data_IF_805342083423
#
_entry.id   IF_805342083423
#
_cell.length_a   1.000
_cell.length_b   1.000
_cell.length_c   1.000
_cell.angle_alpha   90.00
_cell.angle_beta   90.00
_cell.angle_gamma   90.00
#
_symmetry.space_group_name_H-M   'P 1'
#
loop_
_entity.id
_entity.type
_entity.pdbx_description
1 polymer ?
#
# COMPACT_ATOMS: atom_id res chain seq x y z
N UNK A 1 -54.11 -53.92 -5.72
CA UNK A 1 -53.27 -53.15 -6.22
C UNK A 1 -53.91 -51.31 -6.64
N UNK A 2 -54.92 -51.71 -7.18
CA UNK A 2 -55.61 -50.21 -7.24
C UNK A 2 -55.72 -49.51 -5.98
N UNK A 3 -56.44 -49.82 -4.86
CA UNK A 3 -56.53 -49.18 -3.63
C UNK A 3 -55.42 -48.67 -2.98
N UNK A 4 -53.72 -48.96 -2.93
CA UNK A 4 -52.61 -48.82 -2.71
C UNK A 4 -51.95 -47.44 -3.34
N UNK A 5 -52.60 -47.27 -4.85
CA UNK A 5 -52.33 -45.89 -5.26
C UNK A 5 -53.02 -44.97 -5.50
N UNK A 6 -54.19 -44.86 -5.04
CA UNK A 6 -55.33 -43.76 -4.36
C UNK A 6 -54.60 -42.75 -2.94
N UNK A 7 -54.19 -43.98 -2.13
CA UNK A 7 -53.64 -43.39 -1.19
C UNK A 7 -52.53 -42.51 -0.88
N UNK A 8 -51.28 -42.91 -2.41
CA UNK A 8 -50.22 -42.30 -2.25
C UNK A 8 -50.52 -40.79 -3.32
N UNK A 9 -51.61 -40.73 -4.08
CA UNK A 9 -52.34 -39.50 -4.77
C UNK A 9 -52.53 -38.74 -3.83
N UNK A 10 -53.58 -38.70 -2.73
CA UNK A 10 -54.10 -38.48 -1.70
C UNK A 10 -52.79 -37.61 -0.96
N UNK A 11 -51.71 -38.34 -0.45
CA UNK A 11 -50.33 -38.08 0.39
C UNK A 11 -49.88 -36.75 -0.36
N UNK A 12 -49.34 -37.15 -1.47
CA UNK A 12 -48.80 -36.03 -2.35
C UNK A 12 -50.00 -34.66 -2.35
N UNK A 13 -50.80 -34.86 -2.68
CA UNK A 13 -51.70 -33.47 -2.32
C UNK A 13 -51.73 -32.90 -0.91
N UNK A 14 -51.90 -33.53 -0.01
CA UNK A 14 -51.76 -33.21 1.54
C UNK A 14 -50.43 -32.50 1.76
N UNK A 15 -49.26 -33.39 0.98
CA UNK A 15 -48.14 -31.85 0.75
C UNK A 15 -47.53 -30.69 0.50
N UNK A 16 -48.39 -30.91 -1.17
CA UNK A 16 -48.47 -29.65 -0.93
C UNK A 16 -49.43 -28.55 -0.37
N UNK A 17 -50.46 -28.70 -0.09
CA UNK A 17 -51.52 -27.74 1.16
C UNK A 17 -50.74 -27.55 2.44
N UNK A 18 -49.73 -28.24 2.29
CA UNK A 18 -49.32 -28.10 3.93
C UNK A 18 -48.21 -26.81 3.59
N UNK A 19 -47.63 -26.67 2.74
CA UNK A 19 -46.29 -26.01 2.23
C UNK A 19 -46.82 -24.46 1.80
N UNK A 20 -48.22 -24.47 1.08
CA UNK A 20 -48.69 -23.35 0.79
C UNK A 20 -49.18 -22.33 2.04
N UNK A 21 -50.11 -23.48 2.83
CA UNK A 21 -50.34 -22.90 4.30
C UNK A 21 -49.20 -22.07 5.20
N UNK A 22 -48.49 -22.90 4.87
CA UNK A 22 -46.95 -22.71 5.61
C UNK A 22 -46.50 -21.44 4.93
N UNK A 23 -46.34 -21.01 3.77
CA UNK A 23 -45.97 -20.07 3.26
C UNK A 23 -46.73 -19.07 3.34
N UNK A 24 -48.28 -18.88 2.80
CA UNK A 24 -49.32 -17.86 3.56
C UNK A 24 -49.61 -17.40 4.84
N UNK A 25 -48.87 -18.32 6.08
CA UNK A 25 -48.49 -17.90 7.18
C UNK A 25 -47.51 -17.40 7.25
N UNK A 26 -46.28 -17.64 7.18
CA UNK A 26 -45.09 -16.68 7.09
C UNK A 26 -45.26 -14.84 6.47
N UNK A 27 -45.57 -15.39 5.36
CA UNK A 27 -45.93 -13.95 4.68
C UNK A 27 -46.83 -13.18 5.23
N UNK A 28 -47.94 -13.59 5.80
CA UNK A 28 -48.94 -13.01 6.95
C UNK A 28 -48.42 -12.20 8.21
N UNK A 29 -47.50 -13.20 8.60
CA UNK A 29 -46.57 -12.92 9.79
C UNK A 29 -45.36 -11.58 9.27
N UNK A 30 -45.00 -11.46 8.63
CA UNK A 30 -44.10 -10.52 8.12
C UNK A 30 -44.93 -9.82 7.53
N UNK A 31 -46.27 -9.60 6.98
CA UNK A 31 -46.61 -8.52 7.13
C UNK A 31 -46.78 -7.82 8.33
N UNK A 32 -47.23 -8.31 9.04
CA UNK A 32 -48.18 -8.25 10.28
C UNK A 32 -46.96 -7.07 11.13
N UNK A 33 -45.67 -7.37 11.08
CA UNK A 33 -44.58 -7.01 11.60
C UNK A 33 -43.96 -5.74 10.96
N UNK A 34 -44.81 -5.69 9.73
CA UNK A 34 -43.97 -4.48 9.05
C UNK A 34 -45.20 -3.20 8.88
N UNK A 35 -46.08 -2.85 9.88
CA UNK A 35 -47.23 -1.88 10.37
C UNK A 35 -46.60 -1.05 11.81
N UNK A 36 -45.56 -1.60 12.38
CA UNK A 36 -45.27 -0.89 13.53
C UNK A 36 -43.89 -0.19 13.49
N UNK A 37 -43.67 0.45 12.49
CA UNK A 37 -42.41 1.17 11.91
C UNK A 37 -42.45 2.51 10.90
N UNK A 38 -43.64 2.84 11.49
CA UNK A 38 -44.60 4.48 10.90
C UNK A 38 -44.68 5.74 11.02
N UNK A 39 -44.29 5.74 12.34
CA UNK A 39 -44.47 7.03 12.88
C UNK A 39 -43.05 7.91 13.60
N UNK A 40 -42.11 7.24 13.90
CA UNK A 40 -41.21 7.73 14.40
C UNK A 40 -39.78 8.05 13.21
N UNK A 41 -39.93 7.87 12.18
CA UNK A 41 -39.09 7.28 10.78
C UNK A 41 -38.75 8.31 10.11
N UNK A 42 -39.39 10.02 10.59
CA UNK A 42 -39.53 11.16 10.04
C UNK A 42 -38.03 12.14 10.49
N UNK A 43 -38.10 12.15 11.76
CA UNK A 43 -36.78 12.64 12.22
C UNK A 43 -35.87 12.26 11.98
N UNK A 44 -35.52 11.14 12.48
CA UNK A 44 -34.20 10.68 12.26
C UNK A 44 -33.65 10.65 10.69
N UNK A 45 -34.44 10.43 9.51
CA UNK A 45 -33.33 10.40 8.11
C UNK A 45 -33.55 12.22 7.82
N UNK A 46 -34.26 12.73 8.37
CA UNK A 46 -33.72 14.36 8.29
C UNK A 46 -32.16 15.04 9.14
N UNK A 47 -32.34 14.07 10.58
CA UNK A 47 -31.10 14.89 10.90
C UNK A 47 -30.00 14.58 10.58
N UNK A 48 -29.87 13.01 10.00
CA UNK A 48 -28.61 12.57 9.31
C UNK A 48 -28.40 13.07 7.87
N UNK A 49 -29.29 13.15 7.07
CA UNK A 49 -29.21 14.71 6.28
C UNK A 49 -28.38 16.19 6.43
N UNK A 50 -28.97 16.58 7.44
CA UNK A 50 -28.47 17.84 7.73
C UNK A 50 -27.25 18.01 9.06
N UNK A 51 -26.77 16.84 9.43
CA UNK A 51 -25.56 15.79 10.37
C UNK A 51 -24.37 15.81 8.60
N UNK A 52 -24.69 15.34 7.43
CA UNK A 52 -23.78 15.41 6.72
C UNK A 52 -24.24 16.10 5.65
N UNK A 53 -24.56 16.99 5.67
CA UNK A 53 -24.46 18.68 4.91
C UNK A 53 -23.95 19.56 5.45
N UNK A 54 -23.91 19.39 6.85
CA UNK A 54 -22.86 20.15 7.71
C UNK A 54 -21.55 19.61 7.30
N UNK A 55 -21.40 18.00 7.84
CA UNK A 55 -19.95 17.81 7.34
C UNK A 55 -19.47 17.81 5.97
N UNK A 56 -20.20 17.45 4.85
CA UNK A 56 -19.99 18.39 3.72
C UNK A 56 -19.35 19.74 3.69
N UNK A 57 -20.08 20.87 4.33
CA UNK A 57 -19.30 22.36 4.51
C UNK A 57 -18.49 22.25 5.15
N UNK A 58 -18.17 21.59 6.31
CA UNK A 58 -16.62 21.76 6.89
C UNK A 58 -15.61 21.11 6.14
N UNK A 59 -15.61 20.17 5.34
CA UNK A 59 -14.73 19.56 4.16
C UNK A 59 -14.21 20.33 3.07
N UNK A 60 -14.88 21.54 2.98
CA UNK A 60 -14.82 22.18 1.93
C UNK A 60 -13.77 22.91 2.23
N UNK A 61 -13.17 23.68 3.22
CA UNK A 61 -12.20 24.30 3.79
C UNK A 61 -10.68 23.63 4.03
N UNK A 62 -10.88 22.73 3.60
CA UNK A 62 -9.08 21.97 3.85
C UNK A 62 -8.68 20.98 2.31
N UNK A 63 -9.58 21.07 0.92
CA UNK A 63 -9.33 20.37 0.31
C UNK A 63 -8.91 21.31 -1.00
N UNK A 64 -8.49 22.62 -0.30
CA UNK A 64 -7.81 23.07 -1.85
C UNK A 64 -6.44 22.90 -1.90
N UNK A 65 -6.63 21.92 -3.39
CA UNK A 65 -5.22 21.38 -3.63
C UNK A 65 -3.53 22.49 -3.36
N UNK A 66 -3.41 22.10 -1.84
CA UNK A 66 -1.79 23.08 -2.05
C UNK A 66 -1.15 22.55 -2.90
N UNK A 67 -1.04 22.69 -4.01
CA UNK A 67 0.01 23.26 -5.21
C UNK A 67 1.22 22.71 -4.42
N UNK A 68 1.85 21.63 -4.41
CA UNK A 68 3.37 21.37 -4.17
C UNK A 68 4.23 21.72 -3.66
N UNK A 69 4.17 22.78 -2.46
CA UNK A 69 5.18 24.02 -2.17
C UNK A 69 6.40 23.12 -2.28
N UNK A 70 7.35 23.86 -3.38
CA UNK A 70 8.69 23.28 -3.58
C UNK A 70 9.33 23.74 -2.20
N UNK A 71 9.44 22.80 -1.58
CA UNK A 71 10.11 22.83 0.19
C UNK A 71 11.32 24.43 -0.11
N UNK A 72 11.26 25.30 0.22
CA UNK A 72 12.21 26.17 -0.11
C UNK A 72 13.40 25.19 1.29
N UNK A 73 14.66 25.11 0.00
CA UNK A 73 15.81 24.98 0.64
C UNK A 73 16.04 26.07 2.23
N UNK A 74 16.68 24.69 3.21
CA UNK A 74 16.57 26.48 4.56
C UNK A 74 17.72 27.15 3.84
N UNK A 75 16.63 28.31 4.19
CA UNK A 75 18.04 29.42 4.26
C UNK A 75 18.72 29.23 5.34
N UNK A 76 20.61 29.89 5.02
CA UNK A 76 21.50 29.92 6.35
C UNK A 76 20.66 30.69 7.57
N UNK A 77 20.76 29.39 8.95
CA UNK A 77 20.49 29.75 9.74
C UNK A 77 19.23 29.67 10.24
N UNK A 78 18.43 28.40 9.52
CA UNK A 78 17.32 27.94 9.48
C UNK A 78 17.65 26.38 10.11
N UNK A 79 16.83 26.04 11.95
CA UNK A 79 17.13 24.70 12.72
C UNK A 79 16.13 23.99 11.38
N UNK A 80 16.27 22.75 10.69
CA UNK A 80 16.13 21.61 10.13
C UNK A 80 15.49 20.53 11.83
N UNK A 81 14.20 20.81 11.82
CA UNK A 81 13.77 19.98 12.56
C UNK A 81 14.06 17.95 11.92
N UNK A 82 14.32 17.31 12.92
CA UNK A 82 14.22 16.07 12.69
C UNK A 82 12.64 15.40 12.32
N UNK A 83 12.45 14.72 11.23
CA UNK A 83 11.16 14.16 10.81
C UNK A 83 10.49 13.28 12.29
N UNK A 84 10.92 13.12 12.96
CA UNK A 84 10.65 12.62 14.63
C UNK A 84 9.78 13.29 14.94
N UNK A 85 10.01 14.87 14.91
CA UNK A 85 9.30 15.89 16.06
C UNK A 85 8.13 16.58 15.11
N UNK A 86 8.11 15.46 14.03
CA UNK A 86 6.44 15.99 13.09
C UNK A 86 5.43 15.26 13.78
N UNK A 87 4.14 15.56 13.56
CA UNK A 87 2.67 14.98 13.97
C UNK A 87 2.72 13.75 13.92
N UNK A 88 3.06 13.49 12.08
CA UNK A 88 3.00 11.91 11.73
C UNK A 88 4.45 11.23 11.55
N UNK A 89 5.75 11.93 12.07
CA UNK A 89 6.87 10.92 12.41
C UNK A 89 7.62 11.03 11.02
N UNK A 90 8.35 9.99 11.03
CA UNK A 90 9.27 9.43 9.85
C UNK A 90 9.17 9.22 8.68
N UNK A 91 9.06 8.25 7.66
CA UNK A 91 8.94 7.62 6.83
C UNK A 91 10.16 6.15 6.83
N UNK A 92 9.61 5.34 6.62
CA UNK A 92 10.98 3.65 7.03
C UNK A 92 11.91 3.90 6.76
N UNK A 93 12.44 5.46 5.89
CA UNK A 93 14.03 5.23 6.32
C UNK A 93 14.39 6.06 7.18
N UNK A 94 13.46 6.68 8.33
CA UNK A 94 13.92 7.47 8.95
C UNK A 94 14.02 8.78 9.02
N UNK A 95 14.56 9.26 7.74
CA UNK A 95 14.74 10.84 7.57
C UNK A 95 13.82 11.54 6.94
N UNK A 96 12.94 10.99 6.03
CA UNK A 96 12.08 12.07 5.11
C UNK A 96 10.74 11.69 6.30
N UNK A 97 9.82 13.04 6.10
CA UNK A 97 8.90 13.01 6.60
C UNK A 97 7.43 12.76 6.51
N UNK A 98 6.69 12.16 7.09
CA UNK A 98 5.86 11.26 6.64
C UNK A 98 4.27 12.85 6.89
N UNK A 99 3.65 12.87 5.17
CA UNK A 99 2.85 13.48 4.65
C UNK A 99 1.67 13.50 5.94
N UNK A 100 1.34 12.48 6.40
CA UNK A 100 -0.41 11.65 6.94
C UNK A 100 -0.09 10.73 7.93
N UNK A 101 -1.45 10.56 9.04
CA UNK A 101 -1.15 9.26 9.47
C UNK A 101 -1.15 8.04 8.75
N UNK A 102 -0.97 7.00 8.90
CA UNK A 102 -0.57 5.91 8.41
C UNK A 102 0.42 5.56 7.09
N UNK A 103 1.45 6.50 7.49
CA UNK A 103 3.14 7.12 6.57
C UNK A 103 2.03 7.38 5.22
N UNK A 104 0.97 8.05 5.11
CA UNK A 104 0.35 8.76 3.68
C UNK A 104 1.87 9.84 3.08
N UNK A 105 1.68 9.47 2.08
CA UNK A 105 2.94 10.22 1.22
C UNK A 105 4.57 9.89 1.46
N UNK A 106 4.54 8.69 1.94
CA UNK A 106 5.77 7.70 1.84
C UNK A 106 6.09 7.20 1.01
N UNK A 107 5.29 6.64 0.44
CA UNK A 107 4.95 6.00 -0.87
C UNK A 107 5.48 6.62 -1.87
N UNK A 108 5.30 8.11 -2.35
CA UNK A 108 5.45 8.76 -3.12
C UNK A 108 7.06 8.81 -3.19
N UNK A 109 7.06 9.39 -1.85
CA UNK A 109 8.57 9.89 -1.81
C UNK A 109 10.19 9.19 -1.56
N UNK A 110 9.76 7.79 -0.99
CA UNK A 110 10.50 7.04 -1.14
C UNK A 110 10.44 5.87 -2.34
N UNK A 111 9.55 6.18 -3.46
CA UNK A 111 8.98 5.04 -4.30
C UNK A 111 9.16 3.68 -3.53
N UNK A 112 8.25 3.22 -2.73
CA UNK A 112 7.58 2.25 -1.93
C UNK A 112 6.18 1.78 -2.42
N UNK A 113 6.07 0.64 -2.57
CA UNK A 113 4.85 0.29 -2.22
C UNK A 113 4.47 -0.05 -0.54
N UNK A 114 3.33 0.59 -0.37
CA UNK A 114 2.19 0.68 0.99
C UNK A 114 1.75 -0.67 1.00
N UNK A 115 1.27 -1.35 0.12
CA UNK A 115 0.59 -2.63 -0.30
C UNK A 115 1.43 -3.39 -0.85
N UNK A 116 2.52 -4.25 -0.06
CA UNK A 116 3.55 -4.64 -1.09
C UNK A 116 3.04 -6.17 -1.35
N UNK A 117 2.40 -6.86 -0.94
CA UNK A 117 1.70 -8.36 -1.11
C UNK A 117 0.31 -8.31 -2.35
N UNK A 118 -0.36 -7.47 -2.11
CA UNK A 118 -1.27 -7.12 -2.90
C UNK A 118 -0.41 -6.41 -4.43
N UNK A 119 0.11 -5.86 -4.38
CA UNK A 119 1.40 -5.01 -5.34
C UNK A 119 1.76 -6.22 -6.07
N UNK A 120 2.27 -7.02 -5.63
CA UNK A 120 3.40 -8.39 -6.21
C UNK A 120 2.27 -8.85 -6.62
N UNK A 121 1.41 -9.44 -6.29
CA UNK A 121 -0.03 -10.60 -6.77
C UNK A 121 -0.30 -9.63 -8.29
N UNK A 122 -1.05 -8.64 -8.07
CA UNK A 122 -1.55 -8.11 -9.23
C UNK A 122 -0.84 -7.05 -9.80
N UNK A 123 0.66 -7.71 -9.84
CA UNK A 123 1.03 -6.19 -10.67
C UNK A 123 1.27 -5.78 -12.55
N UNK A 124 0.67 -6.72 -13.19
CA UNK A 124 -0.12 -7.16 -14.25
C UNK A 124 -1.46 -6.15 -14.61
N UNK A 125 -2.60 -6.35 -13.57
CA UNK A 125 -3.59 -5.38 -13.29
C UNK A 125 -3.91 -4.22 -12.85
N UNK A 126 -2.15 -3.40 -11.89
CA UNK A 126 -2.92 -2.26 -11.45
C UNK A 126 -3.25 -1.33 -12.12
N UNK A 127 -3.69 -0.82 -11.88
CA UNK A 127 -4.43 1.11 -12.24
C UNK A 127 -3.58 2.27 -12.24
N UNK A 128 -1.97 2.51 -12.89
CA UNK A 128 -1.20 3.11 -12.51
C UNK A 128 -1.39 4.52 -12.72
N UNK A 129 -2.75 4.50 -12.95
CA UNK A 129 -3.04 6.68 -13.34
C UNK A 129 -2.63 7.21 -12.04
N UNK A 130 -2.17 7.93 -12.08
CA UNK A 130 -1.74 9.06 -11.07
C UNK A 130 -3.23 9.34 -10.35
N UNK A 131 -3.51 9.47 -9.19
CA UNK A 131 -4.48 9.17 -8.21
C UNK A 131 -5.50 7.92 -7.58
N UNK A 132 -5.15 7.03 -8.84
CA UNK A 132 -6.01 5.87 -8.85
C UNK A 132 -5.57 4.90 -7.46
N UNK A 133 -6.21 4.35 -6.46
CA UNK A 133 -6.31 3.77 -5.52
C UNK A 133 -5.19 2.83 -5.32
N UNK A 134 -4.59 1.96 -7.10
CA UNK A 134 -3.52 1.53 -6.69
C UNK A 134 -2.16 2.21 -6.86
N UNK A 135 -2.39 3.31 -7.90
CA UNK A 135 -1.04 3.84 -7.47
C UNK A 135 -0.60 4.42 -6.45
N UNK A 136 -1.78 5.10 -5.46
CA UNK A 136 -1.39 5.44 -4.08
C UNK A 136 -0.69 4.31 -3.23
N UNK A 137 -1.47 2.91 -3.32
CA UNK A 137 -1.01 1.47 -2.70
C UNK A 137 0.31 1.11 -3.30
N UNK A 138 0.33 0.97 -4.93
CA UNK A 138 1.42 0.67 -5.28
C UNK A 138 2.59 1.10 -6.46
N UNK A 139 2.99 2.36 -5.36
CA UNK A 139 3.91 3.52 -5.88
C UNK A 139 4.72 2.98 -6.96
N UNK A 140 5.98 1.88 -5.86
CA UNK A 140 7.09 1.24 -6.62
C UNK A 140 6.57 0.50 -7.86
N UNK A 141 5.49 -0.48 -7.43
CA UNK A 141 4.76 -1.23 -8.71
C UNK A 141 4.55 -0.49 -10.15
N UNK A 142 3.94 0.56 -10.14
CA UNK A 142 3.76 1.35 -10.62
C UNK A 142 4.58 2.71 -11.25
N UNK A 143 6.07 2.42 -11.04
CA UNK A 143 7.60 2.91 -11.59
C UNK A 143 7.71 4.10 -11.22
N UNK A 144 6.86 4.68 -9.77
CA UNK A 144 7.56 6.06 -9.24
C UNK A 144 7.47 6.97 -9.88
N UNK A 145 6.60 7.64 -10.91
CA UNK A 145 6.30 8.66 -11.52
C UNK A 145 6.78 10.23 -10.77
N UNK A 146 6.63 9.84 -9.60
CA UNK A 146 6.80 11.34 -8.84
C UNK A 146 8.00 11.46 -7.59
N UNK A 147 8.76 10.19 -7.97
CA UNK A 147 9.79 9.56 -6.93
C UNK A 147 11.11 10.09 -7.77
N UNK A 148 11.17 11.81 -6.17
CA UNK A 148 12.68 11.67 -5.77
C UNK A 148 13.58 11.56 -5.27
N UNK A 149 13.47 10.15 -6.21
CA UNK A 149 14.75 8.98 -5.23
C UNK A 149 16.00 9.54 -4.62
N UNK A 150 16.16 9.90 -3.71
CA UNK A 150 17.99 10.11 -4.16
C UNK A 150 18.50 9.30 -4.93
N UNK A 151 19.29 9.71 -5.33
CA UNK A 151 20.29 8.88 -6.50
C UNK A 151 20.97 7.40 -5.06
N UNK A 152 21.00 6.67 -5.62
CA UNK A 152 21.59 5.14 -5.35
C UNK A 152 22.87 5.72 -4.58
N UNK A 153 23.81 5.39 -3.58
CA UNK A 153 24.90 5.47 -2.56
C UNK A 153 25.86 5.70 -3.86
N UNK A 154 25.70 4.44 -4.46
CA UNK A 154 26.76 4.11 -6.01
C UNK A 154 26.58 5.57 -7.02
N UNK A 155 25.39 5.91 -7.24
CA UNK A 155 24.80 6.91 -8.36
C UNK A 155 25.59 8.50 -7.66
N UNK A 156 25.25 8.73 -6.49
CA UNK A 156 25.70 9.62 -5.38
C UNK A 156 27.00 9.89 -5.82
N UNK A 157 27.67 9.37 -5.44
CA UNK A 157 29.46 8.59 -5.46
C UNK A 157 29.93 9.52 -6.92
N UNK A 158 29.11 8.66 -7.90
CA UNK A 158 29.26 8.89 -8.85
C UNK A 158 29.05 10.16 -9.72
N UNK A 159 28.68 11.02 -8.65
CA UNK A 159 28.02 12.61 -9.52
C UNK A 159 29.67 13.32 -8.97
N UNK A 160 29.39 12.99 -7.58
CA UNK A 160 31.17 13.51 -7.19
C UNK A 160 32.06 13.71 -7.59
N UNK A 161 32.49 12.90 -8.92
CA UNK A 161 33.59 12.78 -9.06
C UNK A 161 35.01 12.76 -9.10
N UNK A 162 35.29 11.45 -7.99
CA UNK A 162 35.82 11.07 -7.33
C UNK A 162 37.46 10.71 -7.99
N UNK A 163 38.22 10.28 -7.70
CA UNK A 163 40.08 10.87 -8.47
C UNK A 163 39.69 9.38 -8.91
N UNK A 164 39.59 7.96 -8.22
CA UNK A 164 39.61 7.08 -8.48
C UNK A 164 38.41 6.27 -8.39
N UNK A 165 37.42 6.84 -8.72
CA UNK A 165 36.14 6.43 -8.90
C UNK A 165 35.37 6.08 -7.89
N UNK A 166 34.51 5.06 -7.81
CA UNK A 166 33.30 4.44 -6.58
C UNK A 166 33.61 3.02 -6.49
N UNK A 167 33.43 2.82 -5.00
CA UNK A 167 33.34 1.22 -4.92
C UNK A 167 31.92 0.75 -4.96
N UNK A 168 31.43 -0.42 -4.90
CA UNK A 168 30.09 -0.74 -5.14
C UNK A 168 29.56 -0.54 -4.49
N UNK A 169 29.38 -0.07 -3.43
CA UNK A 169 28.84 0.04 -2.07
C UNK A 169 28.70 1.59 -1.84
N UNK A 170 29.25 2.59 -2.87
CA UNK A 170 29.34 4.08 -3.00
C UNK A 170 29.41 5.10 -2.52
N UNK A 171 30.92 3.68 -1.66
CA UNK A 171 31.98 4.69 -1.18
C UNK A 171 33.41 5.52 -2.00
N UNK A 172 34.28 6.53 -1.84
CA UNK A 172 35.07 6.72 -2.68
C UNK A 172 36.07 6.18 -2.96
N UNK A 173 36.54 4.96 -3.68
CA UNK A 173 38.00 4.45 -3.75
C UNK A 173 38.75 5.83 -3.45
N UNK A 174 40.17 5.23 -2.40
CA UNK A 174 41.13 5.99 -2.07
C UNK A 174 42.33 5.53 -3.03
N UNK A 175 42.31 4.48 -4.04
CA UNK A 175 43.28 4.17 -4.94
C UNK A 175 43.30 3.85 -6.15
N UNK A 176 44.00 4.05 -7.12
CA UNK A 176 43.52 3.70 -8.51
C UNK A 176 43.53 2.35 -8.44
N UNK A 177 43.90 1.53 -8.19
CA UNK A 177 43.58 0.13 -7.76
C UNK A 177 42.29 -0.47 -7.08
N UNK A 178 41.74 0.34 -6.21
CA UNK A 178 40.34 0.15 -5.43
C UNK A 178 40.50 -1.10 -4.65
N UNK A 179 41.45 -1.70 -4.12
CA UNK A 179 42.48 -2.26 -3.36
C UNK A 179 41.56 -1.82 -2.01
N UNK A 180 41.29 -0.36 -1.30
CA UNK A 180 40.76 -0.43 -0.10
C UNK A 180 39.17 -0.02 -0.35
N UNK A 181 38.50 -0.74 -1.39
CA UNK A 181 36.96 -1.37 -1.79
C UNK A 181 36.76 -2.74 -0.80
N UNK A 182 35.71 -2.45 -0.86
CA UNK A 182 34.99 -4.23 0.17
C UNK A 182 35.27 -5.08 -0.79
N UNK A 183 35.42 -6.41 -0.72
CA UNK A 183 35.26 -7.52 -1.48
C UNK A 183 33.84 -8.13 -1.80
N UNK A 184 34.02 -8.01 -3.44
CA UNK A 184 32.26 -8.15 -3.66
C UNK A 184 32.29 -9.88 -2.65
N UNK A 185 31.29 -9.85 -2.06
CA UNK A 185 30.28 -10.87 -1.50
C UNK A 185 28.94 -10.56 -0.40
N UNK A 186 28.25 -11.36 -0.93
CA UNK A 186 27.14 -11.44 0.16
C UNK A 186 27.64 -11.66 1.57
N UNK A 187 27.04 -10.31 2.69
CA UNK A 187 27.29 -10.56 4.08
C UNK A 187 26.72 -11.68 4.44
N UNK A 188 25.50 -11.96 4.47
CA UNK A 188 24.96 -12.78 4.49
C UNK A 188 23.97 -14.00 3.84
N UNK A 189 24.65 -14.58 3.30
CA UNK A 189 24.56 -15.36 1.90
C UNK A 189 22.96 -16.23 2.54
N UNK A 190 23.17 -17.06 3.70
CA UNK A 190 21.93 -17.73 3.59
C UNK A 190 20.70 -16.41 3.48
N UNK A 191 20.20 -15.46 3.99
CA UNK A 191 19.62 -14.48 4.61
C UNK A 191 19.29 -14.13 2.82
N UNK A 192 20.48 -13.70 2.22
CA UNK A 192 19.97 -12.90 1.05
C UNK A 192 19.57 -13.92 -0.43
N UNK A 193 20.00 -15.41 0.03
CA UNK A 193 18.80 -16.53 -0.68
C UNK A 193 17.73 -16.63 -0.13
N UNK A 194 16.94 -16.48 1.04
CA UNK A 194 15.78 -16.77 1.58
C UNK A 194 14.79 -15.44 1.00
N UNK A 195 15.70 -14.17 0.69
CA UNK A 195 15.08 -12.97 0.50
C UNK A 195 15.03 -12.53 -0.97
N UNK A 196 15.64 -12.89 -1.63
CA UNK A 196 16.08 -12.79 -2.91
C UNK A 196 14.51 -13.21 -4.09
N UNK A 197 13.69 -14.10 -3.57
CA UNK A 197 12.46 -14.02 -4.08
C UNK A 197 11.52 -13.58 -3.66
N UNK A 198 11.30 -13.15 -1.94
CA UNK A 198 9.95 -12.48 -1.05
C UNK A 198 10.01 -11.29 -1.96
N UNK A 199 8.62 -11.17 -2.41
CA UNK A 199 8.54 -9.33 -2.58
C UNK A 199 9.05 -8.67 -3.49
N UNK A 200 9.82 -9.67 -4.19
CA UNK A 200 10.35 -9.24 -5.54
C UNK A 200 12.12 -9.11 -5.11
N UNK A 201 12.48 -9.27 -3.46
CA UNK A 201 14.05 -9.01 -3.38
C UNK A 201 14.69 -7.99 -4.01
N UNK A 202 15.41 -7.86 -4.48
CA UNK A 202 16.54 -6.95 -4.90
C UNK A 202 15.63 -5.87 -5.99
N UNK A 203 14.26 -6.15 -6.36
CA UNK A 203 13.47 -5.09 -6.61
C UNK A 203 12.55 -4.84 -6.20
N UNK A 204 13.02 -5.25 -4.66
CA UNK A 204 11.28 -5.53 -3.91
C UNK A 204 10.07 -3.72 -3.76
N UNK A 205 8.81 -3.69 -3.68
CA UNK A 205 8.37 -2.15 -3.16
C UNK A 205 8.63 -2.05 -2.11
N UNK A 206 9.19 -3.14 -1.20
CA UNK A 206 9.03 -3.20 0.59
C UNK A 206 10.51 -2.35 0.41
N UNK A 207 10.68 -1.00 1.33
CA UNK A 207 11.68 -0.49 1.39
C UNK A 207 12.92 -1.27 2.15
N UNK A 208 12.57 -1.96 3.18
CA UNK A 208 13.07 -2.60 3.91
C UNK A 208 13.71 -3.81 3.60
N UNK A 209 12.79 -4.56 2.27
CA UNK A 209 13.45 -5.89 1.62
C UNK A 209 14.51 -5.33 0.24
N UNK A 210 14.48 -4.11 -0.23
CA UNK A 210 15.12 -3.57 -1.32
C UNK A 210 16.11 -3.22 -0.26
N UNK A 211 16.38 -2.72 0.50
CA UNK A 211 17.38 -1.88 1.15
C UNK A 211 18.17 -2.76 1.95
N UNK A 212 17.94 -3.74 2.94
CA UNK A 212 18.34 -5.01 2.96
C UNK A 212 19.46 -6.10 2.11
N UNK A 213 18.65 -6.28 1.02
CA UNK A 213 19.33 -6.81 -0.19
C UNK A 213 20.45 -6.15 -1.18
N UNK A 214 20.15 -4.78 -1.29
CA UNK A 214 21.07 -3.53 -1.88
C UNK A 214 22.17 -3.48 -0.66
N UNK A 215 22.27 -3.48 0.25
CA UNK A 215 23.38 -3.38 1.84
C UNK A 215 24.13 -4.93 1.96
N UNK A 216 23.24 -5.80 1.98
CA UNK A 216 23.99 -6.94 2.54
C UNK A 216 23.76 -8.38 1.12
N UNK A 217 23.29 -8.04 0.04
CA UNK A 217 23.19 -9.37 -0.95
C UNK A 217 23.55 -8.51 -2.56
N UNK A 218 24.67 -7.82 -2.20
CA UNK A 218 25.37 -6.99 -3.71
C UNK A 218 25.88 -8.03 -4.80
N UNK A 219 25.82 -9.10 -4.38
CA UNK A 219 26.70 -10.45 -5.74
C UNK A 219 25.03 -11.03 -6.02
N UNK A 220 24.06 -11.37 -4.99
CA UNK A 220 22.81 -12.16 -5.54
C UNK A 220 21.90 -10.48 -6.16
N UNK A 221 22.24 -9.62 -5.85
CA UNK A 221 21.24 -8.42 -6.44
C UNK A 221 22.22 -7.93 -7.90
N UNK A 222 23.31 -8.25 -8.05
CA UNK A 222 24.05 -7.94 -9.07
C UNK A 222 24.47 -6.29 -9.47
N UNK A 223 24.72 -5.98 -7.85
CA UNK A 223 25.68 -4.29 -7.34
C UNK A 223 26.96 -4.67 -8.45
N UNK A 224 27.49 -6.07 -7.62
CA UNK A 224 29.06 -6.22 -7.87
C UNK A 224 29.16 -7.55 -8.44
N UNK A 225 30.21 -7.92 -8.89
CA UNK A 225 30.44 -9.66 -9.41
C UNK A 225 31.71 -9.72 -9.01
N UNK A 226 31.90 -11.56 -8.41
CA UNK A 226 33.91 -11.80 -8.17
C UNK A 226 34.49 -11.57 -9.86
N UNK A 227 35.69 -10.62 -9.44
CA UNK A 227 36.44 -10.40 -10.75
C UNK A 227 36.94 -12.24 -10.27
N UNK A 228 37.40 -12.82 -12.01
CA UNK A 228 37.70 -14.30 -11.94
C UNK A 228 39.01 -14.06 -11.77
#
# INVERSE_FOLDING_TARGET
>A
PRKEQLTRQKRRKMKSIAVILGVTVYLLLVAAEGQFMHDEHSVVEQQMLEDLMDFLKHKKADDEPQRPRKYPTPGPGQIILPCSDYEYGCCQDGKTRAKGRNKKGCGDALCVDNAVGYCQANKDHLDCTIGSVDYERCTWSCGCPNSKQPASKLQQCMTTRTAFGCCWNGQPALTPNKRDCPPCRDLTPHTCRQFRYISGGCSSGSYGIRTFMQKYCPMICGVCYRKK
#
